data_IF_781756933929
#
_entry.id   IF_781756933929
#
_cell.length_a   1.000
_cell.length_b   1.000
_cell.length_c   1.000
_cell.angle_alpha   90.00
_cell.angle_beta   90.00
_cell.angle_gamma   90.00
#
_symmetry.space_group_name_H-M   'P 1'
#
loop_
_entity.id
_entity.type
_entity.pdbx_description
1 polymer ?
#
# COMPACT_ATOMS: atom_id res chain seq x y z
N UNK A 1 -2.54 -4.17 -30.09
CA UNK A 1 -2.17 -3.33 -28.26
C UNK A 1 -0.89 -2.28 -29.43
N UNK A 2 -0.58 -1.13 -28.96
CA UNK A 2 0.52 -0.57 -29.50
C UNK A 2 1.64 -1.23 -28.88
N UNK A 3 3.07 -1.17 -29.49
CA UNK A 3 4.09 -1.77 -28.74
C UNK A 3 4.66 -1.20 -27.80
N UNK A 4 5.39 -1.71 -26.42
CA UNK A 4 5.31 -0.88 -25.29
C UNK A 4 6.15 0.06 -25.52
N UNK A 5 7.44 -0.01 -26.51
CA UNK A 5 8.63 1.37 -26.98
C UNK A 5 7.55 2.77 -27.14
N UNK A 6 6.93 2.45 -27.94
CA UNK A 6 5.69 3.26 -28.25
C UNK A 6 5.30 4.25 -26.93
N UNK A 7 4.58 3.25 -26.07
CA UNK A 7 3.65 3.76 -24.94
C UNK A 7 4.84 4.51 -24.02
N UNK A 8 6.20 3.93 -23.80
CA UNK A 8 7.56 4.52 -23.13
C UNK A 8 7.81 6.09 -23.40
N UNK A 9 7.96 6.39 -25.09
CA UNK A 9 7.65 7.19 -26.23
C UNK A 9 7.25 8.48 -25.52
N UNK A 10 5.78 7.89 -26.11
CA UNK A 10 4.57 8.92 -25.74
C UNK A 10 4.65 9.68 -23.89
N UNK A 11 4.88 8.69 -23.09
CA UNK A 11 5.21 9.07 -21.83
C UNK A 11 6.03 9.92 -21.74
N UNK A 12 7.03 9.85 -22.37
CA UNK A 12 8.84 10.49 -22.23
C UNK A 12 8.16 11.47 -22.61
N UNK A 13 7.57 12.06 -23.49
CA UNK A 13 7.36 13.24 -24.04
C UNK A 13 6.26 14.23 -23.69
N UNK A 14 5.74 13.69 -22.55
CA UNK A 14 5.05 13.95 -21.66
C UNK A 14 2.99 14.18 -22.05
N UNK A 15 3.01 13.49 -23.07
CA UNK A 15 1.89 13.07 -23.39
C UNK A 15 1.16 12.27 -22.70
N UNK A 16 -0.22 12.06 -22.88
CA UNK A 16 -1.23 11.38 -22.06
C UNK A 16 -1.43 9.82 -22.33
N UNK A 17 -1.37 8.95 -21.28
CA UNK A 17 -1.78 7.48 -21.85
C UNK A 17 -3.00 7.12 -22.16
N UNK A 18 -3.69 6.40 -22.67
CA UNK A 18 -5.12 6.05 -22.62
C UNK A 18 -5.21 4.85 -21.86
N UNK A 19 -6.65 4.76 -20.72
CA UNK A 19 -6.99 3.46 -20.33
C UNK A 19 -6.65 2.28 -20.95
N UNK A 20 -6.49 2.35 -22.24
CA UNK A 20 -6.35 0.83 -22.77
C UNK A 20 -4.97 0.88 -22.95
N UNK A 21 -3.95 1.39 -23.15
CA UNK A 21 -2.39 2.05 -23.39
C UNK A 21 -2.26 1.63 -21.90
N UNK A 22 -2.79 2.06 -20.78
CA UNK A 22 -2.38 1.88 -19.26
C UNK A 22 -2.33 0.33 -19.39
N UNK A 23 -3.52 0.09 -19.20
CA UNK A 23 -4.04 -1.71 -19.51
C UNK A 23 -2.99 -2.71 -20.16
N UNK A 24 -2.83 -2.22 -21.50
CA UNK A 24 -1.76 -3.00 -22.38
C UNK A 24 -0.47 -2.99 -21.80
N UNK A 25 -0.04 -2.01 -21.03
CA UNK A 25 1.36 -2.13 -20.18
C UNK A 25 0.99 -3.22 -18.69
N UNK A 26 0.19 -2.72 -18.00
CA UNK A 26 0.41 -3.35 -16.69
C UNK A 26 -0.32 -4.97 -17.43
N UNK A 27 -0.89 -5.24 -18.33
CA UNK A 27 -1.01 -6.50 -18.62
C UNK A 27 0.73 -7.46 -19.04
N UNK A 28 1.13 -6.53 -20.12
CA UNK A 28 2.77 -6.87 -19.85
C UNK A 28 3.73 -6.89 -19.35
N UNK A 29 3.56 -6.53 -17.79
CA UNK A 29 4.18 -6.35 -16.57
C UNK A 29 3.85 -7.85 -16.19
N UNK A 30 2.31 -7.91 -16.20
CA UNK A 30 1.52 -9.01 -15.08
C UNK A 30 1.79 -10.54 -16.32
N UNK A 31 2.30 -10.47 -17.27
CA UNK A 31 2.29 -11.70 -18.12
C UNK A 31 3.75 -11.76 -18.51
N UNK A 32 4.69 -11.22 -17.85
CA UNK A 32 6.18 -11.43 -17.73
C UNK A 32 6.82 -11.09 -19.27
N UNK A 33 5.64 -10.13 -20.87
CA UNK A 33 6.16 -10.01 -21.30
C UNK A 33 6.80 -8.62 -21.71
N UNK A 34 6.62 -7.67 -20.84
CA UNK A 34 7.04 -6.27 -20.76
C UNK A 34 8.82 -6.38 -20.21
N UNK A 35 10.06 -5.82 -20.57
CA UNK A 35 11.74 -6.76 -20.10
C UNK A 35 11.34 -6.10 -19.26
N UNK A 36 12.23 -5.98 -17.79
CA UNK A 36 13.03 -5.10 -16.90
C UNK A 36 13.21 -3.80 -17.15
N UNK A 37 14.12 -3.65 -18.32
CA UNK A 37 14.11 -2.65 -19.12
C UNK A 37 13.66 -1.10 -19.47
N UNK A 38 12.68 -1.90 -20.11
CA UNK A 38 11.24 -1.30 -20.70
C UNK A 38 10.07 -1.33 -19.31
N UNK A 39 10.30 -1.40 -18.40
CA UNK A 39 9.39 -1.00 -17.37
C UNK A 39 10.33 -0.04 -16.71
N UNK A 40 11.53 -0.15 -16.10
CA UNK A 40 12.21 0.47 -15.44
C UNK A 40 12.11 2.32 -16.67
N UNK A 41 12.31 2.12 -17.52
CA UNK A 41 11.75 3.17 -18.96
C UNK A 41 10.74 3.74 -18.76
N UNK A 42 9.51 3.43 -18.66
CA UNK A 42 8.44 3.42 -18.10
C UNK A 42 8.27 4.12 -16.93
N UNK A 43 8.40 3.65 -15.63
CA UNK A 43 8.37 4.63 -14.20
C UNK A 43 9.52 5.73 -14.38
N UNK A 44 10.80 5.54 -14.97
CA UNK A 44 10.97 7.00 -15.27
C UNK A 44 10.56 7.85 -15.86
N UNK A 45 9.92 7.49 -17.04
CA UNK A 45 9.19 8.50 -18.00
C UNK A 45 7.89 9.38 -16.36
N UNK A 46 6.92 8.49 -16.03
CA UNK A 46 6.06 8.97 -15.25
C UNK A 46 7.03 9.39 -13.98
N UNK A 47 7.57 9.37 -13.75
CA UNK A 47 8.51 10.03 -12.51
C UNK A 47 8.60 11.00 -12.88
N UNK A 48 9.42 11.83 -14.14
CA UNK A 48 9.95 12.99 -14.49
C UNK A 48 8.39 13.79 -15.27
N UNK A 49 7.22 13.44 -15.84
CA UNK A 49 6.43 13.81 -16.69
C UNK A 49 4.96 13.62 -15.65
N UNK A 50 4.88 12.67 -14.63
CA UNK A 50 3.89 12.39 -13.65
C UNK A 50 2.62 12.47 -14.79
N UNK A 51 1.76 11.72 -14.19
CA UNK A 51 0.33 11.49 -14.37
C UNK A 51 -0.70 12.16 -14.14
N UNK A 52 -1.72 12.69 -14.80
CA UNK A 52 -2.98 13.35 -14.86
C UNK A 52 -4.21 12.08 -13.70
N UNK A 53 -5.25 12.55 -13.40
CA UNK A 53 -6.07 11.87 -12.56
C UNK A 53 -6.45 10.57 -12.93
N UNK A 54 -6.70 11.11 -14.26
CA UNK A 54 -7.44 9.95 -15.06
C UNK A 54 -6.44 8.73 -15.18
N UNK A 55 -5.19 8.68 -15.72
CA UNK A 55 -3.98 8.46 -15.86
C UNK A 55 -3.75 7.61 -14.22
N UNK A 56 -3.91 8.12 -13.66
CA UNK A 56 -3.56 7.30 -12.43
C UNK A 56 -4.78 6.37 -12.00
N UNK A 57 -5.76 7.15 -11.70
CA UNK A 57 -7.31 5.49 -11.32
C UNK A 57 -6.74 4.50 -12.40
N UNK A 58 -6.25 5.31 -13.67
CA UNK A 58 -6.65 3.73 -14.89
C UNK A 58 -5.14 2.68 -14.24
N UNK A 59 -4.15 3.33 -13.87
CA UNK A 59 -3.30 2.58 -13.71
C UNK A 59 -3.17 1.35 -12.16
N UNK A 60 -4.12 2.70 -11.63
CA UNK A 60 -4.54 1.95 -10.08
C UNK A 60 -5.51 0.62 -10.05
N UNK A 61 -6.62 0.94 -10.77
CA UNK A 61 -7.74 -0.05 -11.66
C UNK A 61 -7.07 -1.13 -11.97
N UNK A 62 -6.19 -0.86 -13.28
CA UNK A 62 -6.05 -2.02 -13.85
C UNK A 62 -4.37 -3.00 -12.99
N UNK A 63 -3.99 -2.35 -12.07
CA UNK A 63 -2.70 -3.26 -11.29
C UNK A 63 -3.88 -3.62 -10.13
N UNK A 64 -5.14 -3.00 -10.05
CA UNK A 64 -5.57 -3.96 -8.89
C UNK A 64 -6.38 -5.17 -9.64
N UNK A 65 -7.03 -5.36 -10.57
CA UNK A 65 -7.71 -6.57 -11.24
C UNK A 65 -6.57 -7.52 -12.25
N UNK A 66 -5.00 -6.29 -11.74
CA UNK A 66 -3.82 -7.82 -12.10
C UNK A 66 -3.99 -9.14 -11.77
N UNK A 67 -4.72 -9.40 -11.08
CA UNK A 67 -4.35 -10.84 -10.09
C UNK A 67 -6.26 -10.88 -9.93
N UNK A 68 -6.26 -12.04 -8.57
CA UNK A 68 -7.67 -12.17 -7.80
C UNK A 68 -7.99 -11.22 -7.35
N UNK A 69 -9.54 -10.92 -7.72
CA UNK A 69 -9.70 -9.92 -6.33
C UNK A 69 -10.76 -10.43 -5.63
N UNK A 70 -10.46 -10.57 -4.36
CA UNK A 70 -11.06 -11.30 -3.08
C UNK A 70 -12.66 -10.72 -2.76
N UNK A 71 -13.28 -12.14 -2.56
CA UNK A 71 -14.52 -12.02 -2.26
C UNK A 71 -14.76 -12.47 -0.76
N UNK A 72 -15.61 -11.70 0.02
CA UNK A 72 -16.15 -12.09 0.96
C UNK A 72 -17.68 -12.71 1.76
N UNK A 73 -17.64 -13.03 2.15
CA UNK A 73 -19.23 -13.49 2.82
C UNK A 73 -19.61 -12.07 2.90
N UNK A 74 -21.07 -11.91 2.18
CA UNK A 74 -22.20 -10.86 2.68
C UNK A 74 -22.39 -10.43 4.02
N UNK A 75 -22.22 -11.26 4.97
CA UNK A 75 -22.36 -11.46 5.99
C UNK A 75 -21.44 -9.98 6.71
N UNK A 76 -20.13 -10.24 6.09
CA UNK A 76 -19.03 -8.68 6.54
C UNK A 76 -19.27 -7.59 5.54
N UNK A 77 -20.28 -7.19 5.15
CA UNK A 77 -20.44 -6.35 4.58
C UNK A 77 -20.72 -4.92 5.66
N UNK A 78 -19.83 -3.86 5.28
CA UNK A 78 -19.82 -3.13 6.24
C UNK A 78 -18.74 -3.03 7.42
N UNK A 79 -17.97 -4.06 7.46
CA UNK A 79 -16.96 -4.69 8.82
C UNK A 79 -15.87 -4.39 7.83
N UNK A 80 -15.78 -4.74 6.56
CA UNK A 80 -14.09 -4.79 6.32
C UNK A 80 -13.64 -3.38 6.23
N UNK A 81 -12.20 -3.32 6.91
CA UNK A 81 -11.64 -2.16 6.88
C UNK A 81 -10.27 -2.46 7.19
N UNK A 82 -9.16 -1.28 6.42
CA UNK A 82 -8.40 -1.05 6.72
C UNK A 82 -7.64 0.06 6.98
N UNK A 83 -6.19 0.39 7.46
CA UNK A 83 -5.35 1.46 7.24
C UNK A 83 -3.60 0.94 6.60
N UNK A 84 -3.74 2.28 5.93
CA UNK A 84 -2.40 2.25 4.79
C UNK A 84 -1.09 3.39 5.68
N UNK A 85 0.06 2.88 6.00
CA UNK A 85 0.89 3.79 5.94
C UNK A 85 1.68 4.23 4.75
N UNK A 86 2.06 5.64 4.10
CA UNK A 86 3.23 5.86 3.08
C UNK A 86 4.20 5.31 3.75
N UNK A 87 4.80 4.99 4.99
CA UNK A 87 6.03 4.44 5.26
C UNK A 87 6.43 5.61 6.02
N UNK A 88 7.50 4.95 7.07
CA UNK A 88 7.96 5.87 8.16
C UNK A 88 9.08 5.07 8.96
N UNK A 89 9.75 5.78 9.94
CA UNK A 89 10.42 4.99 10.70
C UNK A 89 9.96 4.37 12.29
N UNK A 90 10.30 3.27 12.52
CA UNK A 90 9.69 2.86 13.53
C UNK A 90 8.30 2.48 13.49
N UNK A 91 7.58 2.75 12.07
CA UNK A 91 6.25 2.58 12.06
C UNK A 91 5.31 1.06 12.07
N UNK A 92 5.22 0.85 13.64
CA UNK A 92 4.55 -0.80 13.76
C UNK A 92 3.03 -0.27 14.36
N UNK A 93 2.20 0.93 14.01
CA UNK A 93 1.20 0.74 14.23
C UNK A 93 0.10 -0.47 13.57
N UNK A 94 0.45 -0.66 12.29
CA UNK A 94 -0.29 -2.19 11.41
C UNK A 94 -0.41 -3.44 12.48
N UNK A 95 0.82 -3.43 13.26
CA UNK A 95 0.88 -4.38 13.86
C UNK A 95 0.18 -4.81 15.64
N UNK A 96 -0.15 -3.21 15.72
CA UNK A 96 -1.33 -3.20 16.47
C UNK A 96 -2.42 -3.22 16.71
N UNK A 97 -2.90 -2.36 15.47
CA UNK A 97 -4.07 -1.83 15.02
C UNK A 97 -4.96 -3.21 14.01
N UNK A 98 -4.24 -3.97 13.31
CA UNK A 98 -4.86 -4.83 13.27
C UNK A 98 -5.55 -5.94 14.07
N UNK A 99 -5.19 -6.40 14.85
CA UNK A 99 -5.68 -6.80 16.20
C UNK A 99 -6.56 -6.20 16.97
N UNK A 100 -6.70 -4.63 17.35
CA UNK A 100 -7.23 -3.92 18.30
C UNK A 100 -8.51 -3.73 17.15
N UNK A 101 -8.78 -3.30 15.79
CA UNK A 101 -9.80 -3.24 15.22
C UNK A 101 -10.48 -4.34 14.75
N UNK A 102 -9.88 -5.50 14.99
CA UNK A 102 -10.39 -6.82 14.87
C UNK A 102 -11.56 -7.10 16.28
N UNK A 103 -10.32 -6.65 17.54
CA UNK A 103 -11.54 -6.92 18.51
C UNK A 103 -12.62 -6.31 19.15
N UNK A 104 -12.49 -4.89 18.07
CA UNK A 104 -13.86 -3.93 17.93
C UNK A 104 -14.65 -4.63 16.93
N UNK A 105 -14.73 -5.90 16.71
CA UNK A 105 -15.78 -6.08 15.66
C UNK A 105 -15.87 -6.16 14.01
N UNK A 106 -14.58 -5.34 13.44
CA UNK A 106 -13.93 -5.20 12.01
C UNK A 106 -13.40 -6.33 11.64
N UNK A 107 -13.50 -6.51 10.41
CA UNK A 107 -12.51 -7.12 9.37
C UNK A 107 -11.32 -7.07 8.64
N UNK A 108 -9.87 -7.43 8.73
CA UNK A 108 -8.74 -6.33 8.27
C UNK A 108 -8.06 -7.36 7.82
N UNK A 109 -8.46 -7.46 5.90
CA UNK A 109 -7.31 -8.13 5.00
C UNK A 109 -6.55 -7.18 4.54
N UNK A 110 -5.54 -7.27 5.46
CA UNK A 110 -4.00 -6.17 5.49
C UNK A 110 -3.27 -6.86 4.27
N UNK A 111 -3.31 -6.25 3.23
CA UNK A 111 -2.18 -6.54 2.72
C UNK A 111 -0.92 -5.58 2.10
N UNK A 112 0.10 -5.92 2.54
CA UNK A 112 0.66 -5.09 3.00
C UNK A 112 1.87 -5.13 2.24
N UNK A 113 2.99 -4.04 2.47
CA UNK A 113 4.48 -4.49 1.64
C UNK A 113 5.78 -4.52 2.58
N UNK A 114 6.93 -5.02 1.96
CA UNK A 114 8.18 -4.50 2.54
C UNK A 114 8.94 -3.41 2.59
N UNK A 115 10.10 -3.55 3.00
CA UNK A 115 10.74 -1.73 3.31
C UNK A 115 10.61 -1.53 2.08
N UNK A 116 11.15 0.28 1.87
CA UNK A 116 11.55 0.87 0.70
C UNK A 116 12.23 1.81 0.85
N UNK A 117 13.00 1.85 0.09
CA UNK A 117 14.12 2.95 0.48
C UNK A 117 14.85 2.70 1.83
N UNK A 118 14.67 3.68 2.63
CA UNK A 118 14.96 3.73 4.31
C UNK A 118 14.27 3.28 5.54
N UNK A 119 12.79 3.16 4.84
CA UNK A 119 11.89 3.16 5.44
C UNK A 119 11.76 0.92 5.94
N UNK A 120 11.49 0.75 6.74
CA UNK A 120 11.18 -0.60 7.19
C UNK A 120 9.74 -1.04 7.19
N UNK A 121 9.64 -2.27 6.43
CA UNK A 121 8.34 -2.62 6.00
C UNK A 121 7.46 -3.51 7.14
N UNK A 122 6.16 -3.34 7.00
CA UNK A 122 5.34 -4.32 8.35
C UNK A 122 5.54 -5.81 8.34
N UNK A 123 5.88 -6.47 6.78
CA UNK A 123 6.10 -7.82 6.93
C UNK A 123 7.17 -8.40 7.09
N UNK A 124 8.61 -7.49 7.34
CA UNK A 124 10.01 -7.83 7.57
C UNK A 124 9.66 -7.65 9.20
N UNK A 125 8.82 -6.94 9.70
CA UNK A 125 8.68 -7.29 11.07
C UNK A 125 8.29 -8.27 11.76
N UNK A 126 6.78 -8.84 10.80
CA UNK A 126 5.99 -10.09 11.24
C UNK A 126 7.41 -11.20 11.27
N UNK A 127 8.02 -11.05 9.43
CA UNK A 127 9.10 -12.64 9.47
C UNK A 127 9.56 -12.40 10.71
N UNK A 128 9.87 -12.16 11.70
CA UNK A 128 11.26 -11.77 12.86
C UNK A 128 10.17 -13.07 14.01
N UNK A 129 9.08 -12.92 13.54
CA UNK A 129 8.24 -14.36 14.32
C UNK A 129 8.36 -15.27 14.07
N UNK A 130 9.33 -16.43 14.54
CA UNK A 130 9.58 -17.48 14.17
C UNK A 130 8.08 -18.44 13.78
N UNK A 131 8.40 -19.03 12.64
CA UNK A 131 7.00 -19.61 11.51
C UNK A 131 6.33 -18.69 11.12
N UNK A 132 6.15 -17.66 11.28
CA UNK A 132 5.00 -16.72 10.94
C UNK A 132 4.88 -16.47 8.82
N UNK A 133 4.14 -16.73 8.06
CA UNK A 133 3.40 -16.90 7.12
C UNK A 133 3.00 -15.72 6.92
N UNK A 134 3.75 -14.93 5.72
CA UNK A 134 3.35 -13.36 5.18
C UNK A 134 2.29 -14.03 3.72
N UNK A 135 2.91 -15.05 3.35
CA UNK A 135 1.93 -15.07 2.40
C UNK A 135 0.62 -16.47 2.59
N UNK A 136 -0.16 -16.03 2.13
CA UNK A 136 -1.57 -16.62 2.16
C UNK A 136 -2.61 -16.47 0.63
N UNK A 137 -3.00 -17.96 0.65
CA UNK A 137 -4.04 -17.67 -0.69
C UNK A 137 -5.15 -17.00 -0.24
N UNK A 138 -6.21 -16.88 -0.74
CA UNK A 138 -7.61 -16.21 -0.25
C UNK A 138 -8.62 -16.76 0.01
N UNK A 139 -8.32 -17.85 0.08
CA UNK A 139 -9.10 -18.90 0.46
C UNK A 139 -8.41 -19.55 2.27
N UNK A 140 -7.53 -19.04 2.53
CA UNK A 140 -6.57 -19.06 3.99
C UNK A 140 -6.93 -17.81 4.42
N UNK A 141 -6.40 -16.52 3.32
CA UNK A 141 -7.11 -14.83 4.47
C UNK A 141 -9.06 -15.30 5.04
N UNK A 142 -9.54 -16.01 4.26
CA UNK A 142 -11.27 -15.75 4.36
C UNK A 142 -11.04 -16.69 5.46
N UNK A 143 -10.72 -17.84 5.89
CA UNK A 143 -10.37 -18.47 7.12
C UNK A 143 -10.30 -18.08 8.20
N UNK A 144 -8.98 -17.63 7.46
CA UNK A 144 -8.05 -16.32 9.39
C UNK A 144 -9.36 -15.46 9.34
N UNK A 145 -9.59 -14.50 8.77
CA UNK A 145 -10.69 -13.20 9.11
C UNK A 145 -12.03 -13.73 10.01
N UNK A 146 -12.61 -15.22 9.14
CA UNK A 146 -13.48 -16.05 9.99
C UNK A 146 -13.23 -16.40 11.59
N UNK A 147 -12.20 -16.47 11.61
CA UNK A 147 -11.34 -17.08 13.34
C UNK A 147 -10.91 -15.89 13.74
N UNK A 148 -10.26 -15.02 13.03
CA UNK A 148 -9.39 -13.77 14.18
C UNK A 148 -9.55 -12.63 13.74
N UNK A 149 -10.67 -12.36 13.00
CA UNK A 149 -10.72 -11.27 12.47
C UNK A 149 -9.93 -10.29 11.60
N UNK A 150 -8.82 -10.62 11.79
CA UNK A 150 -7.29 -9.82 11.00
C UNK A 150 -6.64 -10.80 10.49
N UNK A 151 -5.79 -10.30 9.28
CA UNK A 151 -4.89 -11.13 8.66
C UNK A 151 -4.09 -9.84 8.01
N UNK A 152 -2.45 -10.05 7.92
CA UNK A 152 -1.47 -9.18 7.07
C UNK A 152 -0.75 -9.99 6.27
N UNK A 153 -0.86 -9.60 5.26
CA UNK A 153 -0.01 -10.86 4.13
C UNK A 153 0.59 -9.71 3.42
N UNK A 154 1.47 -10.25 2.28
CA UNK A 154 1.94 -9.55 1.10
C UNK A 154 1.39 -9.77 0.16
N UNK A 155 1.45 -9.06 -1.26
CA UNK A 155 1.10 -9.14 -2.65
C UNK A 155 2.01 -10.53 -2.91
N UNK A 156 1.12 -11.28 -4.16
CA UNK A 156 1.17 -12.48 -4.18
C UNK A 156 1.47 -12.99 -5.56
N UNK A 157 1.24 -13.95 -6.32
CA UNK A 157 1.32 -14.25 -7.66
C UNK A 157 -0.28 -13.86 -7.91
N UNK A 158 -1.27 -14.15 -7.14
CA UNK A 158 -2.64 -14.25 -7.21
C UNK A 158 -3.41 -12.73 -6.77
N UNK A 159 -2.04 -11.95 -6.22
CA UNK A 159 -2.74 -10.72 -5.58
C UNK A 159 -1.87 -9.27 -6.31
N UNK A 160 -2.26 -8.89 -6.71
CA UNK A 160 -2.13 -7.62 -7.14
C UNK A 160 -0.52 -8.24 -8.15
N UNK A 161 -0.11 -9.20 -8.70
CA UNK A 161 0.99 -9.29 -9.08
C UNK A 161 1.78 -8.40 -9.80
N UNK A 162 0.88 -7.04 -10.57
CA UNK A 162 1.79 -5.80 -11.29
C UNK A 162 1.96 -5.01 -10.25
N UNK A 163 1.40 -4.73 -9.26
CA UNK A 163 2.56 -4.02 -8.07
C UNK A 163 3.50 -4.75 -7.55
N UNK A 164 3.34 -6.05 -7.15
CA UNK A 164 4.60 -6.86 -6.89
C UNK A 164 5.84 -6.53 -7.36
N UNK A 165 5.64 -6.54 -9.15
CA UNK A 165 6.60 -6.24 -9.56
C UNK A 165 7.36 -4.83 -9.85
N UNK A 166 5.85 -3.75 -9.62
CA UNK A 166 6.44 -2.42 -10.16
C UNK A 166 7.06 -2.25 -8.89
N UNK A 167 6.65 -2.17 -8.09
CA UNK A 167 7.15 -1.93 -6.42
C UNK A 167 8.28 -2.46 -6.43
N UNK A 168 8.96 -3.21 -6.36
CA UNK A 168 10.33 -4.24 -6.63
C UNK A 168 11.37 -3.24 -7.42
N UNK A 169 10.97 -3.53 -8.68
CA UNK A 169 11.28 -2.23 -9.58
C UNK A 169 11.87 -0.65 -9.36
N UNK A 170 10.81 -0.03 -8.59
CA UNK A 170 10.82 1.54 -8.22
C UNK A 170 11.89 1.71 -7.12
N UNK A 171 12.24 0.43 -6.53
CA UNK A 171 13.20 0.80 -5.22
C UNK A 171 14.19 0.60 -5.55
N UNK A 172 14.55 0.02 -6.82
CA UNK A 172 15.82 -0.70 -7.41
C UNK A 172 16.21 0.60 -8.80
N UNK A 173 15.07 1.56 -8.99
CA UNK A 173 15.59 2.43 -10.13
C UNK A 173 15.38 4.11 -10.10
N UNK A 174 15.01 4.31 -8.28
CA UNK A 174 15.13 5.46 -7.87
C UNK A 174 13.80 5.95 -8.59
N UNK A 175 12.71 5.62 -8.58
CA UNK A 175 10.82 5.87 -9.20
C UNK A 175 10.16 5.75 -7.96
N UNK A 176 10.70 5.37 -6.86
CA UNK A 176 9.74 5.21 -6.01
C UNK A 176 8.58 6.76 -5.14
N UNK A 177 9.42 8.13 -5.52
CA UNK A 177 8.97 9.35 -4.95
C UNK A 177 8.33 10.38 -5.89
N UNK A 178 7.09 8.84 -6.58
CA UNK A 178 6.43 9.79 -7.99
C UNK A 178 4.83 9.94 -7.06
N UNK A 179 4.30 10.71 -7.26
CA UNK A 179 2.91 10.84 -6.59
C UNK A 179 1.88 10.04 -7.04
N UNK A 180 1.93 9.95 -8.43
CA UNK A 180 1.02 9.02 -9.04
C UNK A 180 1.60 6.67 -8.97
N UNK A 181 2.51 6.88 -8.97
CA UNK A 181 3.03 5.82 -8.78
C UNK A 181 2.57 5.37 -7.53
N UNK A 182 2.94 5.91 -6.43
CA UNK A 182 2.68 5.82 -5.03
C UNK A 182 1.05 5.85 -4.82
N UNK A 183 0.26 6.40 -5.46
CA UNK A 183 -1.26 6.37 -5.56
C UNK A 183 -1.80 5.11 -5.64
N UNK A 184 -0.94 4.69 -7.10
CA UNK A 184 -1.78 3.37 -7.60
C UNK A 184 -1.19 2.37 -6.69
N UNK A 185 0.05 2.29 -6.40
CA UNK A 185 0.66 1.25 -5.72
C UNK A 185 0.11 0.75 -4.60
N UNK A 186 -0.51 1.90 -4.06
CA UNK A 186 -1.18 2.19 -2.21
C UNK A 186 -2.82 1.52 -2.53
N UNK A 187 -3.64 2.00 -3.11
CA UNK A 187 -4.60 1.55 -3.76
C UNK A 187 -5.32 0.20 -4.60
N UNK A 188 -4.43 0.28 -5.62
CA UNK A 188 -4.49 -1.22 -6.04
C UNK A 188 -4.68 -2.38 -5.43
N UNK A 189 -3.59 -2.37 -3.66
CA UNK A 189 -4.06 -3.50 -2.81
C UNK A 189 -5.31 -3.25 -2.02
N UNK A 190 -5.48 -1.75 -2.13
CA UNK A 190 -6.53 -1.24 -0.96
C UNK A 190 -7.99 -1.44 -1.73
N UNK A 191 -8.36 -2.20 -3.23
CA UNK A 191 -9.07 -2.32 -3.64
C UNK A 191 -9.13 -3.47 -3.84
N UNK A 192 -7.78 -4.80 -4.16
CA UNK A 192 -8.10 -5.75 -4.29
C UNK A 192 -8.93 -6.64 -3.05
N UNK A 193 -8.84 -5.88 -1.90
CA UNK A 193 -9.37 -6.15 -1.03
C UNK A 193 -10.77 -6.02 -0.78
N UNK A 194 -11.31 -5.35 -1.20
CA UNK A 194 -12.99 -4.73 -1.48
C UNK A 194 -13.32 -4.17 -0.04
N UNK A 195 -12.93 -3.09 0.39
CA UNK A 195 -12.83 -2.48 1.90
C UNK A 195 -14.37 -1.65 1.67
N UNK A 196 -14.80 -1.65 3.06
CA UNK A 196 -15.95 -0.40 3.03
C UNK A 196 -15.45 1.03 3.58
N UNK A 197 -14.52 0.59 4.34
CA UNK A 197 -13.57 2.26 4.39
C UNK A 197 -12.53 1.67 4.56
N UNK A 198 -11.22 2.57 4.62
CA UNK A 198 -9.70 2.73 3.89
C UNK A 198 -9.32 4.06 5.00
N UNK A 199 -8.45 3.75 6.43
CA UNK A 199 -7.56 5.12 6.90
C UNK A 199 -5.68 5.04 6.43
N UNK A 200 -6.31 6.36 5.39
CA UNK A 200 -4.78 6.83 5.53
C UNK A 200 -3.33 7.04 6.51
N UNK A 201 -2.55 6.53 6.53
CA UNK A 201 -1.39 7.24 7.59
C UNK A 201 -0.37 7.75 6.91
N UNK A 202 -0.62 9.28 5.94
CA UNK A 202 0.17 10.03 5.40
C UNK A 202 1.15 10.79 6.45
N UNK A 203 2.25 10.66 5.82
CA UNK A 203 3.86 10.78 6.64
C UNK A 203 4.29 12.01 6.31
N UNK A 204 4.70 12.82 7.17
CA UNK A 204 5.25 14.03 6.65
C UNK A 204 7.04 14.38 7.59
N UNK A 205 8.26 14.76 7.10
CA UNK A 205 9.21 15.04 7.65
C UNK A 205 10.07 14.53 7.05
N UNK A 206 11.31 14.78 7.91
CA UNK A 206 12.64 14.35 7.76
C UNK A 206 12.73 12.69 7.34
N UNK A 207 12.12 11.96 8.08
CA UNK A 207 12.44 10.67 8.14
C UNK A 207 11.12 9.98 7.40
N UNK A 208 10.01 10.97 6.41
CA UNK A 208 8.89 10.76 5.50
C UNK A 208 9.42 10.73 4.35
N UNK A 209 8.76 9.60 3.45
CA UNK A 209 8.73 10.40 1.72
C UNK A 209 9.04 11.22 1.70
N UNK A 210 7.69 12.31 1.73
CA UNK A 210 7.58 13.44 1.53
C UNK A 210 7.98 14.44 2.73
N UNK A 211 9.21 15.47 2.61
CA UNK A 211 9.51 16.29 3.68
C UNK A 211 8.70 17.31 4.27
N UNK A 212 7.50 18.05 3.48
CA UNK A 212 6.52 19.20 3.80
C UNK A 212 5.46 18.27 3.79
N UNK A 213 4.19 19.04 5.09
CA UNK A 213 3.49 18.77 5.00
C UNK A 213 2.35 19.00 4.19
N UNK A 214 3.03 20.12 3.07
CA UNK A 214 2.07 20.21 1.71
C UNK A 214 2.39 19.40 0.47
N UNK A 215 3.16 19.16 0.88
CA UNK A 215 3.47 17.94 -0.38
C UNK A 215 2.71 16.50 0.33
N UNK A 216 2.97 16.11 1.39
CA UNK A 216 2.20 14.86 2.04
C UNK A 216 0.71 15.12 1.91
N UNK A 217 0.07 16.46 2.21
CA UNK A 217 -1.33 16.80 1.79
C UNK A 217 -1.68 16.89 0.33
N UNK A 218 -0.80 17.12 -0.69
CA UNK A 218 -1.10 16.47 -2.26
C UNK A 218 -1.28 15.08 -2.27
N UNK A 219 -0.39 14.26 -1.64
CA UNK A 219 -0.73 12.96 -1.71
C UNK A 219 -1.76 12.29 -1.33
N UNK A 220 -2.19 12.60 0.28
CA UNK A 220 -3.39 12.82 0.66
C UNK A 220 -4.61 12.82 -0.29
N UNK A 221 -4.50 14.45 -0.98
CA UNK A 221 -5.80 14.19 -1.73
C UNK A 221 -5.90 13.68 -2.69
N UNK A 222 -4.75 13.14 -3.31
CA UNK A 222 -4.66 12.02 -4.72
C UNK A 222 -4.91 10.88 -3.93
N UNK A 223 -4.81 10.08 -3.14
CA UNK A 223 -5.08 8.25 -2.26
C UNK A 223 -6.70 9.04 -2.12
N UNK A 224 -7.35 10.32 -1.44
CA UNK A 224 -8.76 9.96 -1.02
C UNK A 224 -9.48 10.31 -2.23
N UNK A 225 -8.96 10.85 -3.35
CA UNK A 225 -10.05 11.37 -4.48
C UNK A 225 -9.60 9.75 -5.47
N UNK A 226 -8.74 9.17 -5.57
CA UNK A 226 -8.53 8.51 -6.24
C UNK A 226 -9.58 6.84 -5.74
N UNK A 227 -9.31 6.69 -4.40
CA UNK A 227 -10.13 5.88 -3.52
C UNK A 227 -11.24 5.83 -3.38
N UNK A 228 -12.21 7.44 -3.59
CA UNK A 228 -13.58 7.95 -4.06
C UNK A 228 -13.75 7.17 -5.16
N UNK A 229 -12.80 7.03 -5.86
CA UNK A 229 -13.44 6.65 -7.51
C UNK A 229 -13.30 5.33 -7.60
N UNK A 230 -12.77 4.65 -7.01
CA UNK A 230 -13.03 3.19 -6.42
C UNK A 230 -13.71 2.43 -5.84
N UNK A 231 -14.82 3.22 -5.01
CA UNK A 231 -15.82 2.76 -4.27
C UNK A 231 -15.47 2.92 -2.86
N UNK A 232 -14.34 2.96 -2.73
CA UNK A 232 -13.66 2.85 -0.96
C UNK A 232 -13.79 4.23 -0.35
N UNK A 233 -14.73 4.36 1.01
CA UNK A 233 -14.33 5.45 1.93
C UNK A 233 -13.60 5.57 2.65
N UNK A 234 -12.53 6.51 2.13
CA UNK A 234 -11.16 7.10 2.52
C UNK A 234 -11.42 7.71 3.17
N UNK A 235 -10.30 8.12 4.39
CA UNK A 235 -10.29 8.83 4.83
C UNK A 235 -7.93 9.34 4.94
N UNK A 236 -7.52 10.27 5.21
CA UNK A 236 -6.41 10.68 5.06
C UNK A 236 -6.13 11.29 6.87
N UNK A 237 -5.16 10.99 7.60
CA UNK A 237 -4.49 11.48 8.44
C UNK A 237 -3.16 12.10 8.06
N UNK A 238 -2.65 13.47 8.24
CA UNK A 238 -1.87 13.51 8.14
C UNK A 238 -0.55 13.78 9.38
N UNK A 239 0.60 12.74 9.35
CA UNK A 239 1.15 12.27 10.94
C UNK A 239 2.81 13.06 10.69
N UNK A 240 3.13 13.25 11.83
CA UNK A 240 4.65 13.51 12.14
C UNK A 240 5.83 12.62 11.77
N UNK A 241 6.89 12.81 11.24
CA UNK A 241 8.19 12.05 10.96
C UNK A 241 9.05 12.52 11.19
N UNK A 242 9.31 13.72 11.99
CA UNK A 242 10.19 14.14 12.47
C UNK A 242 11.27 13.34 13.29
N UNK A 243 10.59 12.37 13.98
CA UNK A 243 11.32 11.35 14.67
C UNK A 243 11.14 10.20 14.31
N UNK A 244 11.74 9.15 14.52
CA UNK A 244 10.73 7.70 14.78
C UNK A 244 9.96 7.41 15.75
N UNK A 245 8.77 6.91 15.38
CA UNK A 245 7.36 6.46 16.20
C UNK A 245 7.97 5.24 17.64
N UNK A 246 7.15 5.88 18.47
CA UNK A 246 7.87 5.26 19.69
C UNK A 246 9.00 5.03 20.11
N UNK A 247 10.00 4.07 20.57
CA UNK A 247 11.26 4.01 20.89
C UNK A 247 12.04 2.63 20.41
N UNK A 248 11.42 2.14 19.55
CA UNK A 248 12.42 0.71 19.10
C UNK A 248 12.19 1.10 17.19
N UNK A 249 13.35 1.07 16.73
CA UNK A 249 13.42 0.78 15.04
C UNK A 249 14.08 -0.47 14.56
N UNK A 250 13.37 -1.24 14.07
CA UNK A 250 14.17 -2.58 13.68
C UNK A 250 13.07 -3.28 13.52
N UNK A 251 13.13 -4.88 13.73
CA UNK A 251 11.83 -5.93 13.13
C UNK A 251 11.61 -6.26 14.75
N UNK A 252 12.12 -7.53 15.46
CA UNK A 252 11.60 -7.91 16.51
C UNK A 252 11.81 -6.99 17.19
N UNK A 253 12.30 -5.79 17.72
CA UNK A 253 12.16 -4.42 18.63
C UNK A 253 10.53 -4.00 18.48
N UNK A 254 10.09 -3.97 16.76
CA UNK A 254 8.73 -3.12 16.53
C UNK A 254 7.97 -4.14 17.17
N UNK A 255 8.11 -5.84 17.18
CA UNK A 255 7.34 -6.52 17.28
C UNK A 255 6.88 -6.24 18.95
N UNK A 256 8.48 -6.49 19.56
CA UNK A 256 7.90 -6.05 20.82
C UNK A 256 7.42 -4.73 21.99
N UNK A 257 7.55 -3.76 20.83
CA UNK A 257 6.76 -2.76 21.53
C UNK A 257 5.50 -2.69 20.72
N UNK A 258 4.85 -3.29 20.20
CA UNK A 258 3.67 -3.19 19.68
C UNK A 258 3.00 -3.92 20.08
N UNK A 259 3.37 -5.36 21.02
CA UNK A 259 2.93 -6.10 21.87
C UNK A 259 2.59 -5.32 23.12
N UNK A 260 3.77 -4.71 23.94
CA UNK A 260 3.95 -3.72 24.63
C UNK A 260 2.14 -2.52 24.97
N UNK A 261 1.75 -2.01 22.80
CA UNK A 261 1.35 -1.32 23.18
C UNK A 261 -0.56 -2.11 23.39
N UNK A 262 -0.70 -2.73 22.80
CA UNK A 262 -1.84 -3.63 23.10
C UNK A 262 -1.82 -4.58 24.61
N UNK A 263 -0.79 -4.07 25.77
CA UNK A 263 -1.33 -5.00 26.53
C UNK A 263 -1.83 -3.59 27.48
N UNK A 264 -1.65 -2.33 27.18
CA UNK A 264 -2.20 -1.11 27.84
C UNK A 264 -0.52 -0.04 27.94
N UNK A 265 0.56 -0.82 27.49
CA UNK A 265 1.47 0.57 27.69
C UNK A 265 1.97 0.69 26.48
N UNK A 266 3.51 0.42 26.70
CA UNK A 266 4.32 1.19 25.42
C UNK A 266 4.26 2.96 25.05
N UNK A 267 5.33 3.45 24.17
CA UNK A 267 4.96 4.43 24.14
C UNK A 267 3.75 5.89 23.47
N UNK A 268 3.58 6.49 24.14
CA UNK A 268 2.76 7.43 24.03
C UNK A 268 2.20 8.08 23.04
N UNK A 269 3.24 8.03 22.07
CA UNK A 269 2.83 8.41 20.62
C UNK A 269 2.29 7.35 19.90
N UNK A 270 2.91 6.24 19.69
CA UNK A 270 2.22 5.03 19.30
C UNK A 270 1.20 4.65 19.61
N UNK A 271 0.67 4.32 20.77
CA UNK A 271 -0.90 4.48 21.39
C UNK A 271 -2.02 5.60 20.93
N UNK A 272 -1.27 6.79 20.93
CA UNK A 272 -2.06 7.59 20.64
C UNK A 272 -2.33 7.75 18.93
N UNK A 273 -1.49 7.48 18.50
CA UNK A 273 -1.92 7.34 16.55
C UNK A 273 -2.41 6.08 16.51
N UNK A 274 -2.53 5.07 17.04
CA UNK A 274 -3.18 3.79 17.14
C UNK A 274 -4.65 4.54 17.17
N UNK A 275 -5.06 4.90 18.59
CA UNK A 275 -6.42 5.28 18.89
C UNK A 275 -7.13 6.57 17.88
N UNK A 276 -6.22 6.99 17.06
CA UNK A 276 -6.33 7.92 16.17
C UNK A 276 -6.38 7.44 14.89
N UNK A 277 -6.03 6.42 14.42
CA UNK A 277 -6.59 6.15 13.14
C UNK A 277 -7.45 4.99 13.22
N UNK A 278 -7.99 4.13 14.17
CA UNK A 278 -9.18 3.34 14.22
C UNK A 278 -8.85 2.23 15.84
#
# INVERSE_FOLDING_TARGET
>A
PSPLPTLIRKKRDGERLEDAEIRSFVRGVTEGTAQQGQIGAMLMAVRLRGMDAAETLALTRAMATSGRTLAWPPAWHGQLVDKHSTGGVGDKVSLALAPALAACGCKVPMISGRGLGHTGGTLDKLEAIPGFRVSQSPEEMQHTLARVGCCIVGQSAELVPADRVLYGLRDVTATVDSLPLITASILSKKAAERLSALVLDVKFGEAALYPTQESARELARSLVEVGAHLGIRTAALLTRMEQPLGRAVGNALEVLEALECLQGGGPADLRHLVTALG
#
